data_IF_712194046089
#
_entry.id   IF_712194046089
#
_cell.length_a   1.000
_cell.length_b   1.000
_cell.length_c   1.000
_cell.angle_alpha   90.00
_cell.angle_beta   90.00
_cell.angle_gamma   90.00
#
_symmetry.space_group_name_H-M   'P 1'
#
loop_
_entity.id
_entity.type
_entity.pdbx_description
1 polymer ?
#
# COMPACT_ATOMS: atom_id res chain seq x y z
N UNK A 1 8.30 -12.68 -10.82
CA UNK A 1 9.30 -12.31 -10.14
C UNK A 1 8.34 -12.01 -8.33
N UNK A 2 8.17 -13.54 -7.69
CA UNK A 2 7.95 -13.21 -6.19
C UNK A 2 9.12 -12.38 -5.39
N UNK A 3 10.20 -12.27 -5.32
CA UNK A 3 11.10 -10.99 -4.93
C UNK A 3 10.77 -9.61 -5.33
N UNK A 4 10.88 -10.02 -6.45
CA UNK A 4 10.51 -8.19 -7.29
C UNK A 4 9.35 -7.55 -6.34
N UNK A 5 8.06 -8.12 -6.18
CA UNK A 5 6.68 -7.75 -5.32
C UNK A 5 7.26 -7.22 -4.09
N UNK A 6 7.99 -7.74 -3.50
CA UNK A 6 8.69 -7.32 -1.64
C UNK A 6 9.09 -6.38 -2.09
N UNK A 7 10.26 -5.97 -2.79
CA UNK A 7 11.33 -4.98 -3.59
C UNK A 7 10.49 -3.75 -3.44
N UNK A 8 9.22 -3.58 -4.68
CA UNK A 8 8.48 -2.97 -4.56
C UNK A 8 7.49 -2.44 -3.76
N UNK A 9 7.05 -3.64 -3.07
CA UNK A 9 6.36 -2.39 -1.79
C UNK A 9 6.88 -1.74 -0.89
N UNK A 10 8.11 -2.53 -0.92
CA UNK A 10 9.38 -1.81 0.20
C UNK A 10 9.18 -0.26 -0.05
N UNK A 11 9.53 -0.26 -1.36
CA UNK A 11 9.96 1.20 -2.63
C UNK A 11 8.74 2.08 -2.31
N UNK A 12 7.65 1.37 -2.77
CA UNK A 12 6.32 2.54 -2.81
C UNK A 12 5.86 3.04 -1.21
N UNK A 13 6.16 1.81 -0.47
CA UNK A 13 6.04 2.15 1.13
C UNK A 13 6.99 3.31 1.85
N UNK A 14 8.06 3.47 1.30
CA UNK A 14 9.24 4.44 2.05
C UNK A 14 9.27 5.60 1.00
N UNK A 15 9.27 5.60 -0.61
CA UNK A 15 8.48 6.68 -1.29
C UNK A 15 6.84 7.06 -0.64
N UNK A 16 6.31 7.13 -0.32
CA UNK A 16 4.87 7.31 0.85
C UNK A 16 5.22 7.60 1.48
N UNK A 17 6.22 6.98 2.52
CA UNK A 17 6.07 7.69 3.57
C UNK A 17 6.67 9.12 3.91
N UNK A 18 7.69 8.88 2.69
CA UNK A 18 8.79 10.16 2.93
C UNK A 18 7.89 11.42 2.03
N UNK A 19 7.00 11.09 0.97
CA UNK A 19 6.45 12.34 0.56
C UNK A 19 5.20 12.92 1.29
N UNK A 20 4.35 12.25 1.86
CA UNK A 20 3.81 11.76 3.12
C UNK A 20 4.01 12.95 3.90
N UNK A 21 5.55 12.72 4.64
CA UNK A 21 5.94 13.90 5.52
C UNK A 21 6.34 14.90 5.21
N UNK A 22 6.81 14.77 3.59
CA UNK A 22 7.49 16.45 2.88
C UNK A 22 5.70 17.47 2.78
N UNK A 23 4.85 16.25 2.58
CA UNK A 23 3.34 17.03 2.21
C UNK A 23 2.41 17.31 3.50
N UNK A 24 2.64 17.15 4.72
CA UNK A 24 2.30 17.08 5.67
C UNK A 24 3.20 18.89 6.15
N UNK A 25 4.53 18.43 6.15
CA UNK A 25 5.43 19.73 6.56
C UNK A 25 4.99 20.97 5.51
N UNK A 26 4.80 20.81 4.44
CA UNK A 26 4.58 21.69 3.74
C UNK A 26 2.85 22.22 3.49
N UNK A 27 2.22 21.60 4.21
CA UNK A 27 0.82 21.81 4.42
C UNK A 27 1.01 22.95 5.81
N UNK A 28 2.20 22.45 6.94
CA UNK A 28 2.12 23.08 7.83
C UNK A 28 2.59 24.45 7.67
N UNK A 29 3.69 24.45 7.05
CA UNK A 29 4.33 25.84 6.64
C UNK A 29 3.34 26.53 6.18
N UNK A 30 2.66 26.45 4.77
CA UNK A 30 1.77 26.94 4.14
C UNK A 30 0.77 27.84 5.22
N UNK A 31 0.40 26.67 5.89
CA UNK A 31 -1.03 27.32 6.81
C UNK A 31 -0.42 28.45 7.67
N UNK A 32 1.03 28.32 8.50
CA UNK A 32 1.65 29.47 9.16
C UNK A 32 1.99 30.33 8.25
N UNK A 33 2.51 30.31 7.36
CA UNK A 33 2.65 31.41 6.42
C UNK A 33 1.35 32.05 6.47
N UNK A 34 0.63 31.42 5.50
CA UNK A 34 -1.22 32.48 5.12
C UNK A 34 -1.63 32.95 6.11
N UNK A 35 -2.04 32.29 7.29
CA UNK A 35 -2.81 32.85 8.24
C UNK A 35 -1.71 33.95 8.96
N UNK A 36 -0.38 33.84 9.07
CA UNK A 36 0.83 34.48 9.71
C UNK A 36 0.27 36.17 8.94
N UNK A 37 0.82 36.30 7.20
CA UNK A 37 0.79 37.31 6.50
C UNK A 37 -0.83 37.49 6.53
N UNK A 38 -1.84 37.48 6.30
CA UNK A 38 -2.93 37.71 6.84
C UNK A 38 -3.32 38.37 8.35
N UNK A 39 -2.90 38.26 8.97
CA UNK A 39 -2.85 38.84 10.09
C UNK A 39 -1.51 40.21 10.37
N UNK A 40 -0.60 39.63 9.48
CA UNK A 40 -0.31 41.13 9.42
C UNK A 40 -0.59 41.95 8.54
N UNK A 41 -1.08 42.04 7.24
CA UNK A 41 -1.82 42.42 6.44
C UNK A 41 -3.17 43.18 7.03
N UNK A 42 -3.78 42.78 7.82
CA UNK A 42 -5.27 43.22 8.21
C UNK A 42 -5.57 43.39 9.73
N UNK A 43 -4.16 43.33 10.56
CA UNK A 43 -4.21 44.16 11.65
C UNK A 43 -4.26 45.97 11.28
N UNK A 44 -3.49 46.36 11.10
CA UNK A 44 -2.53 47.68 10.70
C UNK A 44 -4.20 48.06 10.09
N UNK A 45 -5.06 47.82 9.45
CA UNK A 45 -6.40 48.34 8.87
C UNK A 45 -7.28 48.40 9.76
N UNK A 46 -7.58 47.29 11.23
CA UNK A 46 -8.48 46.83 11.89
C UNK A 46 -8.13 48.43 12.64
N UNK A 47 -6.71 48.40 12.73
CA UNK A 47 -6.38 49.57 14.25
C UNK A 47 -6.38 51.05 13.81
N UNK A 48 -6.13 51.42 12.48
CA UNK A 48 -6.46 52.35 11.54
C UNK A 48 -7.85 53.10 11.72
N UNK A 49 -8.32 51.92 11.18
CA UNK A 49 -10.07 52.02 11.17
C UNK A 49 -10.86 52.40 12.24
N UNK A 50 -10.69 51.92 13.88
CA UNK A 50 -10.41 52.02 15.11
C UNK A 50 -10.39 53.40 15.50
N UNK A 51 -8.91 53.97 15.30
CA UNK A 51 -8.64 55.27 15.41
C UNK A 51 -9.18 56.61 14.95
N UNK A 52 -9.35 56.14 13.56
CA UNK A 52 -10.07 57.55 12.99
C UNK A 52 -11.66 57.55 13.18
N UNK A 53 -12.30 56.52 13.60
CA UNK A 53 -13.91 56.47 13.69
C UNK A 53 -13.85 56.95 15.06
N UNK A 54 -13.18 56.68 16.25
CA UNK A 54 -12.77 57.83 17.15
C UNK A 54 -12.66 59.22 17.43
N UNK A 55 -11.36 59.52 16.50
CA UNK A 55 -11.10 60.70 16.22
C UNK A 55 -12.50 61.56 15.26
N UNK A 56 -13.27 60.65 14.10
CA UNK A 56 -14.47 61.31 14.23
C UNK A 56 -15.76 61.57 14.45
N UNK A 57 -15.24 60.42 15.43
CA UNK A 57 -16.70 60.93 16.84
C UNK A 57 -16.75 62.04 17.21
N UNK A 58 -14.96 61.84 18.28
CA UNK A 58 -14.87 63.58 18.90
C UNK A 58 -14.81 64.75 17.86
N UNK A 59 -14.73 64.64 17.10
CA UNK A 59 -14.80 65.80 16.43
C UNK A 59 -16.23 66.40 15.79
N UNK A 60 -17.07 65.16 15.85
CA UNK A 60 -18.97 65.39 15.76
C UNK A 60 -18.98 65.95 16.86
N UNK A 61 -18.60 65.33 18.11
CA UNK A 61 -19.36 65.97 19.41
C UNK A 61 -19.26 67.38 19.95
N UNK A 62 -17.69 68.01 19.16
CA UNK A 62 -17.38 69.08 19.23
C UNK A 62 -18.36 70.02 18.09
N UNK A 63 -18.47 69.57 17.15
CA UNK A 63 -19.25 70.22 15.94
C UNK A 63 -20.90 70.40 16.07
N UNK A 64 -21.83 70.60 15.19
CA UNK A 64 -22.99 70.56 14.88
C UNK A 64 -23.84 69.25 15.09
N UNK A 65 -24.40 68.54 16.32
CA UNK A 65 -24.83 67.23 16.23
C UNK A 65 -26.19 67.26 14.94
N UNK A 66 -26.47 68.12 14.67
CA UNK A 66 -27.81 67.87 13.71
C UNK A 66 -27.22 67.54 11.97
N UNK A 67 -25.77 67.84 11.44
CA UNK A 67 -25.37 67.70 10.91
C UNK A 67 -24.82 66.28 10.12
N UNK A 68 -24.15 65.85 9.05
CA UNK A 68 -23.18 64.78 8.71
C UNK A 68 -21.86 65.49 9.29
N UNK A 69 -21.15 64.78 10.22
CA UNK A 69 -20.34 64.75 10.55
C UNK A 69 -18.89 65.55 9.52
N UNK A 70 -17.92 66.27 10.48
CA UNK A 70 -17.04 66.92 9.23
C UNK A 70 -16.36 65.71 8.72
N UNK A 71 -15.85 65.74 7.50
CA UNK A 71 -14.89 65.20 6.74
C UNK A 71 -13.56 65.98 6.92
N UNK A 72 -12.57 64.72 7.60
CA UNK A 72 -11.44 65.37 7.65
C UNK A 72 -10.98 65.56 6.13
N UNK A 73 -11.18 67.03 5.87
CA UNK A 73 -9.87 67.21 4.67
C UNK A 73 -8.88 67.65 5.06
N UNK A 74 -8.14 66.35 4.75
CA UNK A 74 -6.51 66.60 5.14
C UNK A 74 -5.96 67.84 4.25
N UNK A 75 -6.33 69.48 4.67
CA UNK A 75 -5.97 70.66 4.01
C UNK A 75 -3.87 70.31 3.67
N UNK A 76 -4.08 69.47 2.56
CA UNK A 76 -2.49 68.96 2.61
C UNK A 76 -2.36 68.09 1.07
N UNK A 77 -2.64 68.95 0.08
CA UNK A 77 -2.22 68.47 -1.03
C UNK A 77 -0.35 68.76 -1.40
N UNK A 78 0.28 68.60 -0.46
CA UNK A 78 1.68 68.52 -0.60
C UNK A 78 2.53 68.09 0.56
N UNK A 79 1.82 66.40 1.19
CA UNK A 79 2.50 65.68 2.05
C UNK A 79 2.64 64.81 1.24
N UNK A 80 3.43 64.45 0.81
CA UNK A 80 4.18 62.87 0.24
C UNK A 80 4.98 62.31 1.53
N UNK A 81 4.30 61.08 1.56
CA UNK A 81 5.03 59.89 2.40
C UNK A 81 5.85 59.21 1.21
N UNK A 82 7.31 59.47 1.32
CA UNK A 82 8.01 58.74 0.49
C UNK A 82 8.56 57.48 0.35
N UNK A 83 6.84 56.45 0.38
CA UNK A 83 7.36 54.99 0.18
C UNK A 83 6.14 54.70 -0.47
N UNK A 84 5.06 55.24 -0.43
CA UNK A 84 3.79 54.82 -1.45
C UNK A 84 2.54 55.71 -1.97
N UNK A 85 2.80 56.37 -3.55
CA UNK A 85 2.12 57.01 -3.70
C UNK A 85 0.27 56.61 -3.40
N UNK A 86 -0.18 56.50 -2.38
CA UNK A 86 -1.96 56.23 -3.03
C UNK A 86 -2.67 57.33 -1.88
N UNK A 87 -3.46 58.22 -3.43
CA UNK A 87 -4.41 59.16 -2.00
C UNK A 87 -5.49 58.86 -1.08
N UNK A 88 -5.51 59.69 -0.33
CA UNK A 88 -6.44 59.37 1.01
C UNK A 88 -7.89 58.33 0.45
N UNK A 89 -7.69 57.31 0.95
CA UNK A 89 -9.23 56.37 0.10
C UNK A 89 -9.75 55.82 1.64
N UNK A 90 -9.95 56.81 3.00
CA UNK A 90 -10.81 56.48 3.62
C UNK A 90 -11.75 56.86 3.37
N UNK A 91 -13.01 55.81 3.81
CA UNK A 91 -14.44 56.57 3.67
C UNK A 91 -15.13 56.47 4.68
N UNK A 92 -15.42 58.08 4.79
CA UNK A 92 -16.46 57.83 6.35
C UNK A 92 -17.96 58.35 5.89
N UNK A 93 -19.02 57.62 6.53
CA UNK A 93 -20.43 58.11 6.31
C UNK A 93 -20.87 57.90 8.08
N UNK A 94 -21.41 59.07 8.52
CA UNK A 94 -22.84 59.12 9.90
C UNK A 94 -24.28 58.82 9.60
N UNK A 95 -24.20 58.17 10.32
CA UNK A 95 -25.87 57.57 10.66
C UNK A 95 -26.51 58.50 11.66
N UNK A 96 -27.59 58.67 11.77
CA UNK A 96 -28.59 59.19 13.30
C UNK A 96 -28.91 58.00 13.75
N UNK A 97 -29.45 58.58 15.37
CA UNK A 97 -29.80 57.51 16.46
C UNK A 97 -30.75 56.33 15.98
N UNK A 98 -31.11 56.40 14.34
CA UNK A 98 -32.20 55.60 13.85
C UNK A 98 -31.52 54.71 12.66
N UNK A 99 -30.18 55.18 12.63
CA UNK A 99 -29.51 54.27 11.68
C UNK A 99 -29.64 54.72 10.28
N UNK A 100 -30.30 55.48 9.95
CA UNK A 100 -30.76 56.45 8.79
C UNK A 100 -29.80 57.63 8.48
N UNK A 101 -29.57 57.89 7.12
CA UNK A 101 -28.49 59.04 6.52
C UNK A 101 -28.91 60.22 6.90
N UNK A 102 -27.92 60.78 7.07
CA UNK A 102 -27.97 62.48 7.92
C UNK A 102 -28.32 62.62 6.64
N UNK A 103 -28.92 64.28 7.04
CA UNK A 103 -29.14 65.61 5.59
C UNK A 103 -28.05 66.16 5.29
N UNK A 104 -27.60 65.82 4.10
CA UNK A 104 -26.90 66.91 3.56
C UNK A 104 -25.14 66.29 4.10
N UNK A 105 -24.78 65.36 3.60
CA UNK A 105 -23.61 64.13 3.40
C UNK A 105 -23.59 64.29 2.01
N UNK A 106 -22.68 64.52 1.23
CA UNK A 106 -22.00 64.77 0.23
C UNK A 106 -21.58 63.00 -0.14
N UNK A 107 -22.18 62.18 -0.04
CA UNK A 107 -22.25 60.04 -0.49
C UNK A 107 -22.36 60.33 -2.27
N UNK A 108 -22.00 61.55 -3.38
CA UNK A 108 -21.91 61.14 -4.31
C UNK A 108 -20.38 60.61 -4.98
N UNK A 109 -20.67 59.30 -5.39
CA UNK A 109 -19.20 58.43 -5.50
C UNK A 109 -18.94 57.50 -4.56
N UNK A 110 -19.70 57.34 -3.87
CA UNK A 110 -19.81 56.00 -2.26
C UNK A 110 -20.33 54.84 -3.07
N UNK A 111 -19.95 53.36 -3.11
CA UNK A 111 -20.62 52.38 -3.23
C UNK A 111 -21.33 52.02 -2.95
N UNK A 112 -22.84 51.74 -3.34
CA UNK A 112 -24.16 51.27 -2.36
C UNK A 112 -23.88 50.52 -1.57
N UNK A 113 -22.77 49.20 -1.42
CA UNK A 113 -22.43 48.25 -0.41
C UNK A 113 -21.92 49.29 0.70
N UNK A 114 -21.04 49.64 0.14
CA UNK A 114 -20.44 50.46 1.91
C UNK A 114 -21.74 51.78 2.32
N UNK A 115 -23.12 52.13 1.68
CA UNK A 115 -23.85 53.31 2.18
C UNK A 115 -24.42 52.14 2.58
N UNK A 116 -24.89 50.81 3.34
CA UNK A 116 -25.55 50.33 3.75
C UNK A 116 -26.16 49.89 5.01
N UNK A 117 -26.83 50.40 5.74
CA UNK A 117 -27.57 51.06 7.05
C UNK A 117 -27.78 49.73 8.05
N UNK A 118 -27.18 48.06 7.49
CA UNK A 118 -27.04 47.73 7.82
C UNK A 118 -25.97 47.38 9.44
N UNK A 119 -25.25 47.74 9.08
CA UNK A 119 -23.85 47.90 9.94
C UNK A 119 -24.04 48.65 11.14
N UNK A 120 -24.76 49.97 10.30
CA UNK A 120 -24.74 51.17 11.51
C UNK A 120 -26.21 50.45 12.81
N UNK A 121 -27.25 49.95 12.45
CA UNK A 121 -28.66 49.62 12.83
C UNK A 121 -27.53 48.67 13.90
N UNK A 122 -26.83 47.61 13.24
CA UNK A 122 -25.91 46.35 14.31
C UNK A 122 -25.28 47.12 15.87
N UNK A 123 -24.72 48.27 15.17
CA UNK A 123 -23.89 49.35 15.93
C UNK A 123 -24.73 49.84 17.36
N UNK A 124 -25.56 50.35 16.93
CA UNK A 124 -26.88 50.82 17.60
C UNK A 124 -27.71 49.92 18.53
N UNK A 125 -28.14 48.64 17.81
CA UNK A 125 -28.56 47.66 18.82
C UNK A 125 -28.06 47.13 19.58
N UNK A 126 -26.54 46.97 19.76
CA UNK A 126 -25.81 46.15 20.52
C UNK A 126 -24.85 47.40 21.62
N UNK A 127 -25.21 48.77 21.22
CA UNK A 127 -24.19 49.71 21.45
C UNK A 127 -23.04 49.73 21.69
N UNK A 128 -22.56 48.61 20.75
CA UNK A 128 -21.00 48.45 21.11
C UNK A 128 -20.12 48.34 19.77
N UNK A 129 -19.25 48.41 19.29
CA UNK A 129 -18.26 49.05 17.93
C UNK A 129 -18.96 47.22 17.35
N UNK A 130 -19.09 47.43 15.86
CA UNK A 130 -19.26 46.36 14.59
C UNK A 130 -18.45 46.88 13.97
N UNK A 131 -18.17 45.58 13.10
CA UNK A 131 -17.18 45.48 11.82
C UNK A 131 -18.02 44.38 11.00
N UNK A 132 -17.63 45.01 9.74
CA UNK A 132 -18.04 43.74 8.78
C UNK A 132 -16.73 43.79 7.43
N UNK A 133 -17.28 43.19 6.34
CA UNK A 133 -16.77 43.40 4.90
C UNK A 133 -17.67 43.58 3.96
N UNK A 134 -17.93 44.14 3.04
CA UNK A 134 -18.98 44.27 1.75
C UNK A 134 -17.94 44.68 0.49
N UNK A 135 -18.65 43.79 -0.68
CA UNK A 135 -18.25 43.82 -1.60
C UNK A 135 -18.65 45.09 -2.64
N UNK A 136 -18.23 45.84 -3.06
CA UNK A 136 -18.40 47.34 -3.59
C UNK A 136 -18.04 47.00 -5.03
N UNK A 137 -17.49 46.15 -6.03
CA UNK A 137 -17.71 45.91 -7.10
C UNK A 137 -17.21 46.45 -8.13
N UNK A 138 -16.27 46.73 -9.22
CA UNK A 138 -16.03 47.52 -9.85
C UNK A 138 -14.37 47.26 -9.57
N UNK A 139 -14.04 48.49 -9.51
CA UNK A 139 -12.35 48.91 -9.04
C UNK A 139 -12.16 49.16 -7.82
N UNK A 140 -12.96 49.14 -6.98
CA UNK A 140 -13.06 49.66 -5.40
C UNK A 140 -12.87 48.03 -4.61
N UNK A 141 -13.42 46.84 -5.44
CA UNK A 141 -13.09 45.66 -4.77
C UNK A 141 -13.88 45.53 -3.21
N UNK A 142 -13.36 44.71 -1.97
CA UNK A 142 -13.82 44.50 -1.08
C UNK A 142 -13.53 45.29 0.12
N UNK A 143 -14.45 45.64 0.92
CA UNK A 143 -14.22 47.85 1.77
C UNK A 143 -14.35 46.54 3.24
N UNK A 144 -13.33 46.71 3.84
CA UNK A 144 -13.42 46.72 5.58
C UNK A 144 -14.61 47.83 6.24
N UNK A 145 -15.37 47.68 6.84
CA UNK A 145 -16.06 48.51 7.77
C UNK A 145 -16.16 48.51 9.24
N UNK A 146 -15.67 49.71 9.80
CA UNK A 146 -15.69 49.72 11.12
C UNK A 146 -17.00 50.77 11.47
N UNK A 147 -18.21 50.31 12.69
CA UNK A 147 -18.86 51.04 12.59
C UNK A 147 -18.77 50.79 14.24
N UNK A 148 -18.70 52.77 14.79
CA UNK A 148 -18.56 53.19 16.35
C UNK A 148 -20.10 54.22 16.42
N UNK A 149 -20.64 53.39 17.59
CA UNK A 149 -21.71 53.77 18.11
C UNK A 149 -21.50 55.41 19.00
N UNK A 150 -22.31 56.40 18.48
CA UNK A 150 -21.71 57.93 19.21
C UNK A 150 -22.75 57.94 20.18
N UNK A 151 -22.03 58.22 21.76
CA UNK A 151 -22.48 58.42 23.18
C UNK A 151 -23.55 59.48 23.19
N UNK A 152 -24.30 60.06 23.43
CA UNK A 152 -24.99 61.49 23.62
C UNK A 152 -24.32 62.21 24.85
N UNK A 153 -24.15 63.46 24.58
CA UNK A 153 -23.53 64.25 25.78
C UNK A 153 -24.19 64.14 26.86
N UNK A 154 -25.77 64.48 27.07
CA UNK A 154 -26.88 64.41 27.66
C UNK A 154 -27.12 63.12 28.63
N UNK A 155 -26.29 62.28 28.11
CA UNK A 155 -25.92 61.00 28.64
C UNK A 155 -27.24 60.03 28.83
N UNK A 156 -28.08 60.00 27.62
CA UNK A 156 -29.39 59.30 27.33
C UNK A 156 -29.18 59.23 25.80
N UNK A 157 -28.73 58.41 25.38
CA UNK A 157 -28.99 57.44 24.14
C UNK A 157 -27.58 57.77 23.54
N UNK A 158 -27.64 57.45 21.79
CA UNK A 158 -26.99 57.71 20.84
C UNK A 158 -27.08 59.43 20.00
N UNK A 159 -26.02 59.52 19.78
CA UNK A 159 -25.89 60.67 18.66
C UNK A 159 -26.60 60.40 17.25
N UNK A 160 -25.64 59.27 17.26
CA UNK A 160 -25.63 58.37 15.81
C UNK A 160 -24.34 57.66 15.66
N UNK A 161 -24.02 56.96 14.85
CA UNK A 161 -23.01 55.76 14.43
C UNK A 161 -22.24 56.63 13.40
N UNK A 162 -20.48 56.57 13.66
CA UNK A 162 -19.66 56.95 12.55
C UNK A 162 -19.50 55.76 12.05
N UNK A 163 -19.18 55.50 10.79
CA UNK A 163 -18.96 53.93 9.81
C UNK A 163 -17.87 54.57 8.74
N UNK A 164 -16.23 54.16 9.71
CA UNK A 164 -15.14 54.42 8.73
C UNK A 164 -15.18 52.83 7.73
N UNK A 165 -14.38 53.20 6.40
CA UNK A 165 -14.05 52.12 5.34
C UNK A 165 -12.74 52.24 4.62
N UNK A 166 -12.66 51.19 4.52
CA UNK A 166 -11.22 50.95 4.17
C UNK A 166 -11.24 49.40 3.14
N UNK A 167 -10.34 50.03 2.01
CA UNK A 167 -10.54 49.03 0.86
C UNK A 167 -9.26 48.00 1.44
N UNK A 168 -9.76 47.11 1.00
CA UNK A 168 -8.77 45.62 1.56
C UNK A 168 -8.13 44.89 0.26
N UNK A 169 -8.78 45.17 -0.89
CA UNK A 169 -8.51 44.62 -2.41
C UNK A 169 -7.27 44.16 -2.61
N UNK A 170 -6.33 45.37 -2.12
CA UNK A 170 -5.13 44.80 -2.42
C UNK A 170 -4.29 43.92 -1.28
N UNK A 171 -4.68 43.83 -0.45
CA UNK A 171 -4.33 42.87 0.59
C UNK A 171 -5.01 41.19 0.19
N UNK A 172 -6.56 41.22 -0.05
CA UNK A 172 -6.47 39.84 -0.61
C UNK A 172 -6.24 39.61 -1.58
N UNK A 173 -5.82 40.72 -2.70
CA UNK A 173 -5.08 40.11 -3.78
C UNK A 173 -3.42 39.67 -3.22
N UNK A 174 -3.46 39.88 -2.42
CA UNK A 174 -1.84 39.54 -2.29
C UNK A 174 -1.60 37.88 -1.35
N UNK A 175 -2.99 38.03 -0.91
CA UNK A 175 -3.15 36.76 -0.11
C UNK A 175 -3.40 35.43 -1.21
N UNK A 176 -4.65 35.50 -1.44
CA UNK A 176 -4.65 35.16 -3.01
C UNK A 176 -3.61 34.32 -3.74
N UNK A 177 -2.78 35.90 -4.55
CA UNK A 177 -1.06 35.05 -5.08
C UNK A 177 -0.72 34.47 -4.26
N UNK A 178 -0.21 34.97 -2.78
CA UNK A 178 0.19 33.87 -1.50
C UNK A 178 -0.34 32.23 -1.72
N UNK A 179 -1.44 32.49 -1.69
CA UNK A 179 -2.21 30.62 -2.21
C UNK A 179 -1.83 30.11 -3.58
N UNK A 180 -1.66 30.84 -4.15
CA UNK A 180 -1.93 30.12 -5.11
C UNK A 180 -0.17 29.88 -5.57
N UNK A 181 1.03 30.71 -5.05
CA UNK A 181 1.91 29.96 -5.40
C UNK A 181 2.23 29.12 -3.96
N UNK A 182 1.83 29.08 -3.15
CA UNK A 182 1.95 28.04 -1.97
C UNK A 182 1.45 26.65 -2.60
N UNK A 183 0.07 26.47 -3.14
CA UNK A 183 -0.22 25.36 -3.76
C UNK A 183 0.55 25.16 -5.30
N UNK A 184 0.79 25.90 -5.54
CA UNK A 184 1.27 25.57 -6.87
C UNK A 184 2.92 24.80 -6.68
N UNK A 185 3.82 25.87 -5.86
CA UNK A 185 5.08 25.32 -5.28
C UNK A 185 5.05 24.19 -4.74
N UNK A 186 3.85 24.07 -4.09
CA UNK A 186 4.40 22.75 -3.30
C UNK A 186 3.70 21.47 -3.76
N UNK A 187 2.83 21.72 -4.48
CA UNK A 187 2.48 21.03 -5.79
C UNK A 187 3.57 20.53 -6.70
N UNK A 188 4.41 21.50 -7.37
CA UNK A 188 5.38 21.18 -8.23
C UNK A 188 6.42 20.23 -7.07
N UNK A 189 7.02 20.82 -6.32
CA UNK A 189 7.65 20.05 -4.96
C UNK A 189 7.67 18.68 -4.84
N UNK A 190 6.21 18.65 -4.59
CA UNK A 190 6.09 17.20 -4.36
C UNK A 190 5.32 16.26 -5.07
N UNK A 191 5.20 16.44 -6.51
CA UNK A 191 5.59 15.85 -7.60
C UNK A 191 6.86 15.32 -7.83
N UNK A 192 8.04 16.42 -8.01
CA UNK A 192 9.40 15.97 -7.98
C UNK A 192 9.73 15.96 -6.91
N UNK A 193 9.45 15.31 -5.99
CA UNK A 193 9.94 14.71 -4.46
C UNK A 193 9.82 13.29 -5.14
N UNK A 194 8.49 12.97 -5.42
CA UNK A 194 8.02 11.88 -5.55
C UNK A 194 8.54 10.34 -6.50
N UNK A 195 8.39 11.77 -8.32
CA UNK A 195 8.95 11.08 -9.01
C UNK A 195 10.71 10.81 -9.10
N UNK A 196 11.50 11.89 -8.01
CA UNK A 196 12.78 11.74 -7.82
C UNK A 196 12.99 10.61 -7.14
N UNK A 197 12.49 10.31 -6.32
CA UNK A 197 12.38 9.15 -5.16
C UNK A 197 12.39 8.12 -5.67
N UNK A 198 11.36 7.54 -6.75
CA UNK A 198 10.92 6.46 -7.50
C UNK A 198 12.19 6.27 -8.04
N UNK A 199 12.67 7.38 -8.91
CA UNK A 199 14.20 7.09 -9.51
C UNK A 199 15.17 6.92 -8.91
N UNK A 200 15.84 7.42 -7.89
CA UNK A 200 16.64 6.95 -7.06
C UNK A 200 16.44 5.71 -6.40
N UNK A 201 15.61 5.09 -5.58
CA UNK A 201 15.21 4.16 -5.09
C UNK A 201 15.69 2.85 -6.40
N UNK A 202 15.14 3.22 -8.12
CA UNK A 202 14.90 1.81 -8.67
C UNK A 202 16.70 2.14 -8.94
N UNK A 203 17.41 2.94 -9.37
CA UNK A 203 19.01 3.14 -9.56
C UNK A 203 19.84 2.21 -8.16
N UNK A 204 19.22 2.94 -6.94
CA UNK A 204 20.35 2.34 -5.66
C UNK A 204 19.94 0.56 -5.38
N UNK A 205 18.98 -0.26 -6.04
CA UNK A 205 18.35 -1.75 -5.72
C UNK A 205 18.74 -1.95 -7.19
N UNK A 206 18.70 -1.46 -7.94
CA UNK A 206 19.25 -2.04 -9.33
C UNK A 206 20.50 -2.86 -9.21
N UNK A 207 22.06 -2.53 -8.64
CA UNK A 207 22.66 -3.51 -8.06
C UNK A 207 22.88 -4.68 -7.39
N UNK A 208 21.49 -4.75 -6.46
CA UNK A 208 21.30 -5.52 -5.35
C UNK A 208 20.91 -6.77 -5.96
N UNK A 209 19.72 -6.15 -7.10
CA UNK A 209 19.10 -7.00 -7.99
C UNK A 209 20.01 -8.27 -8.81
N UNK A 210 20.94 -7.68 -9.06
CA UNK A 210 22.05 -8.19 -10.30
C UNK A 210 22.62 -9.33 -9.40
N UNK A 211 23.20 -8.60 -8.28
CA UNK A 211 23.70 -9.38 -7.32
C UNK A 211 22.96 -10.51 -6.98
N UNK A 212 21.98 -10.86 -6.99
CA UNK A 212 21.24 -11.69 -6.40
C UNK A 212 20.84 -12.76 -7.27
N UNK A 213 19.96 -12.02 -8.47
CA UNK A 213 20.12 -12.53 -9.72
C UNK A 213 21.28 -13.81 -9.95
N UNK A 214 22.89 -13.45 -9.82
CA UNK A 214 23.59 -13.89 -10.37
C UNK A 214 24.43 -14.71 -9.51
N UNK A 215 24.10 -14.28 -8.03
CA UNK A 215 23.81 -15.59 -7.06
C UNK A 215 23.53 -16.48 -7.23
N UNK A 216 22.25 -16.55 -7.73
CA UNK A 216 21.43 -17.88 -8.16
C UNK A 216 21.93 -18.53 -9.10
N UNK A 217 21.71 -17.68 -10.07
CA UNK A 217 22.08 -18.53 -11.41
C UNK A 217 23.69 -18.98 -11.21
N UNK A 218 24.65 -18.46 -10.78
CA UNK A 218 25.74 -19.39 -9.94
C UNK A 218 25.69 -21.19 -9.22
N UNK A 219 24.95 -20.80 -8.10
CA UNK A 219 23.99 -21.69 -7.44
C UNK A 219 23.64 -22.86 -8.50
N UNK A 220 22.42 -22.22 -9.61
CA UNK A 220 22.51 -23.65 -10.55
C UNK A 220 23.65 -24.18 -11.39
N UNK A 221 24.31 -23.57 -11.58
CA UNK A 221 25.16 -24.08 -12.61
C UNK A 221 26.20 -24.85 -11.91
N UNK A 222 26.54 -24.68 -10.65
CA UNK A 222 27.02 -25.16 -9.80
C UNK A 222 26.72 -26.33 -9.39
N UNK A 223 25.45 -26.41 -8.96
CA UNK A 223 24.91 -27.90 -9.05
C UNK A 223 24.41 -28.48 -10.21
N UNK A 224 24.27 -28.03 -11.36
CA UNK A 224 24.48 -29.31 -12.60
C UNK A 224 25.87 -29.73 -12.66
N UNK A 225 26.90 -28.73 -12.31
CA UNK A 225 28.37 -29.14 -12.55
C UNK A 225 28.92 -30.67 -11.81
N UNK A 226 28.17 -30.30 -10.41
CA UNK A 226 28.38 -31.56 -9.13
C UNK A 226 27.75 -32.55 -9.45
N UNK A 227 26.56 -32.88 -10.25
CA UNK A 227 25.44 -33.75 -10.57
C UNK A 227 26.28 -35.02 -11.52
N UNK A 228 26.75 -34.25 -12.23
CA UNK A 228 27.38 -35.17 -12.97
C UNK A 228 28.85 -36.32 -12.13
N UNK A 229 29.70 -35.62 -11.89
CA UNK A 229 30.86 -36.02 -10.90
C UNK A 229 30.05 -37.14 -9.83
N UNK A 230 28.80 -36.26 -8.89
CA UNK A 230 28.22 -37.39 -8.57
C UNK A 230 27.94 -38.64 -8.47
N UNK A 231 27.04 -38.51 -9.95
CA UNK A 231 26.29 -40.05 -10.74
C UNK A 231 27.28 -40.90 -11.14
N UNK A 232 28.83 -40.42 -11.49
CA UNK A 232 29.87 -41.10 -11.96
C UNK A 232 29.77 -42.10 -10.70
N UNK A 233 30.56 -41.17 -9.63
CA UNK A 233 31.41 -41.57 -8.40
C UNK A 233 30.18 -42.60 -7.88
N UNK A 234 28.69 -42.66 -7.99
CA UNK A 234 28.30 -43.30 -7.55
C UNK A 234 28.14 -44.76 -8.48
N UNK A 235 27.98 -44.50 -9.74
CA UNK A 235 27.52 -45.99 -10.54
C UNK A 235 29.71 -46.73 -10.33
N UNK A 236 30.32 -45.86 -10.40
CA UNK A 236 31.66 -47.24 -10.30
C UNK A 236 31.46 -47.53 -9.07
N UNK A 237 31.12 -46.96 -7.82
CA UNK A 237 30.88 -47.88 -6.69
C UNK A 237 29.90 -48.77 -6.78
N UNK A 238 29.01 -48.61 -7.42
CA UNK A 238 27.58 -49.70 -7.62
C UNK A 238 28.36 -50.53 -8.23
N UNK A 239 29.05 -50.13 -9.57
CA UNK A 239 29.67 -51.26 -9.91
C UNK A 239 30.81 -52.65 -9.41
N UNK A 240 31.34 -51.79 -8.50
CA UNK A 240 32.50 -52.34 -7.50
C UNK A 240 31.62 -53.30 -6.78
N UNK A 241 30.44 -52.96 -6.36
CA UNK A 241 29.40 -53.36 -5.07
C UNK A 241 28.81 -54.98 -5.38
N UNK A 242 29.22 -55.22 -7.35
CA UNK A 242 28.30 -56.29 -7.42
C UNK A 242 29.56 -57.18 -8.20
N UNK A 243 30.80 -56.79 -7.66
CA UNK A 243 31.62 -57.88 -7.57
C UNK A 243 31.90 -58.34 -5.54
N UNK A 244 30.53 -57.97 -4.66
CA UNK A 244 31.47 -57.78 -3.76
C UNK A 244 31.53 -59.47 -3.02
N UNK A 245 31.84 -60.69 -3.87
CA UNK A 245 32.20 -61.68 -3.63
C UNK A 245 33.82 -61.67 -2.97
N UNK A 246 34.39 -60.74 -4.26
CA UNK A 246 36.01 -60.25 -3.97
C UNK A 246 36.38 -59.22 -2.98
N UNK A 247 35.71 -58.56 -2.56
CA UNK A 247 35.60 -57.81 -1.80
C UNK A 247 36.34 -58.02 -0.70
N UNK A 248 36.73 -57.26 0.69
CA UNK A 248 36.92 -57.92 2.04
C UNK A 248 35.59 -57.38 2.43
N UNK A 249 35.27 -57.40 3.50
CA UNK A 249 34.17 -57.55 4.30
C UNK A 249 33.87 -55.39 4.26
N UNK A 250 34.99 -55.36 5.12
CA UNK A 250 35.41 -53.68 5.24
C UNK A 250 35.62 -53.02 4.03
N UNK A 251 35.98 -53.15 2.48
CA UNK A 251 35.88 -52.60 1.41
C UNK A 251 34.36 -52.15 0.79
N UNK A 252 33.73 -53.73 1.13
CA UNK A 252 32.40 -53.25 1.08
C UNK A 252 31.25 -52.46 1.57
N UNK A 253 31.46 -52.26 2.91
CA UNK A 253 30.91 -51.30 3.81
C UNK A 253 31.76 -49.77 3.00
N UNK A 254 32.94 -50.01 3.13
CA UNK A 254 33.29 -48.25 2.63
C UNK A 254 32.42 -47.79 1.48
N UNK A 255 32.34 -48.78 0.59
CA UNK A 255 31.77 -48.74 -1.04
C UNK A 255 30.36 -48.42 -0.76
N UNK A 256 29.85 -48.83 0.50
CA UNK A 256 28.11 -48.65 0.70
C UNK A 256 27.99 -46.83 0.88
N UNK A 257 28.85 -46.96 2.05
CA UNK A 257 29.17 -45.68 2.29
C UNK A 257 29.25 -44.88 1.55
N UNK A 258 29.85 -44.73 0.32
CA UNK A 258 30.58 -43.55 -0.90
C UNK A 258 29.30 -43.57 -1.10
N UNK A 259 28.49 -44.64 -1.53
CA UNK A 259 26.70 -44.71 -2.74
C UNK A 259 26.08 -44.00 -1.76
N UNK A 260 25.97 -44.12 -0.71
CA UNK A 260 25.27 -43.47 0.17
C UNK A 260 25.42 -41.69 0.03
N UNK A 261 26.81 -41.36 0.32
CA UNK A 261 27.15 -40.12 0.11
C UNK A 261 26.88 -39.60 -1.02
N UNK A 262 27.30 -40.08 -2.20
CA UNK A 262 26.71 -39.61 -3.01
C UNK A 262 25.75 -39.53 -3.40
N UNK A 263 24.81 -40.52 -3.35
CA UNK A 263 23.12 -39.71 -3.18
C UNK A 263 22.76 -38.67 -2.53
N UNK A 264 22.92 -38.48 -0.91
CA UNK A 264 23.18 -37.26 -0.56
C UNK A 264 23.04 -36.34 -0.79
N UNK A 265 24.41 -35.90 -1.51
CA UNK A 265 24.94 -34.85 -2.38
C UNK A 265 24.40 -34.86 -3.49
N UNK A 266 24.09 -36.14 -4.12
CA UNK A 266 23.13 -35.61 -5.51
C UNK A 266 21.59 -34.65 -5.17
N UNK A 267 21.25 -35.60 -4.02
CA UNK A 267 20.08 -34.89 -3.56
C UNK A 267 19.84 -33.59 -3.37
N UNK A 268 21.20 -33.09 -2.44
CA UNK A 268 21.31 -31.52 -1.77
C UNK A 268 21.44 -30.82 -3.27
N UNK A 269 22.41 -31.28 -4.56
CA UNK A 269 22.11 -30.70 -5.52
C UNK A 269 21.04 -30.11 -6.12
N UNK A 270 20.20 -31.71 -6.67
CA UNK A 270 18.93 -31.01 -7.06
C UNK A 270 18.03 -30.34 -6.53
N UNK A 271 17.92 -30.71 -5.00
CA UNK A 271 17.51 -29.81 -4.25
C UNK A 271 17.28 -27.82 -4.72
N UNK A 272 19.26 -27.89 -4.25
CA UNK A 272 19.38 -26.34 -4.77
C UNK A 272 19.00 -26.21 -5.95
N UNK A 273 18.82 -26.74 -7.05
CA UNK A 273 18.83 -26.64 -8.69
C UNK A 273 17.42 -25.95 -8.06
N UNK A 274 15.83 -27.06 -7.65
CA UNK A 274 15.27 -26.34 -7.88
C UNK A 274 14.63 -25.34 -6.99
N UNK A 275 15.23 -25.10 -6.06
CA UNK A 275 14.85 -23.36 -5.21
C UNK A 275 15.68 -22.41 -6.08
N UNK A 276 16.94 -22.36 -6.77
CA UNK A 276 17.21 -21.65 -7.69
C UNK A 276 16.55 -21.41 -8.83
N UNK A 277 15.88 -22.74 -9.47
CA UNK A 277 14.50 -22.00 -10.71
C UNK A 277 13.53 -21.62 -10.16
N UNK A 278 13.00 -22.09 -8.98
CA UNK A 278 11.66 -21.28 -8.57
C UNK A 278 11.77 -20.07 -8.48
N UNK A 279 12.97 -19.29 -7.64
CA UNK A 279 13.09 -18.10 -7.61
C UNK A 279 13.11 -16.94 -8.85
N UNK A 280 13.59 -18.04 -9.77
CA UNK A 280 14.32 -16.85 -10.92
C UNK A 280 12.84 -16.72 -11.89
N UNK A 281 11.49 -17.54 -11.39
CA UNK A 281 10.39 -17.06 -11.73
C UNK A 281 10.12 -17.83 -13.25
N UNK A 282 10.97 -17.73 -14.12
CA UNK A 282 10.79 -19.32 -15.19
C UNK A 282 10.13 -20.08 -15.50
N UNK A 283 9.67 -19.97 -14.69
CA UNK A 283 8.04 -21.52 -14.35
C UNK A 283 6.81 -21.08 -15.53
N UNK A 284 6.86 -20.23 -15.44
CA UNK A 284 5.38 -19.82 -15.91
C UNK A 284 5.23 -20.24 -17.95
N UNK A 285 6.32 -20.52 -17.99
CA UNK A 285 6.56 -21.01 -19.90
C UNK A 285 6.09 -22.75 -19.71
N UNK A 286 5.57 -23.14 -18.61
CA UNK A 286 5.16 -25.05 -18.65
C UNK A 286 4.27 -25.40 -17.75
N UNK A 287 3.62 -24.40 -17.69
CA UNK A 287 2.01 -24.49 -16.96
C UNK A 287 0.46 -25.12 -17.41
N UNK A 288 0.23 -26.54 -17.27
CA UNK A 288 -0.81 -27.08 -17.74
C UNK A 288 -2.20 -26.99 -16.84
N UNK A 289 -3.28 -27.44 -17.36
CA UNK A 289 -4.18 -28.49 -16.72
C UNK A 289 -3.47 -29.57 -15.65
N UNK A 290 -3.11 -29.91 -14.89
CA UNK A 290 -2.91 -30.73 -13.26
C UNK A 290 -3.95 -31.76 -13.32
N UNK A 291 -4.47 -32.46 -13.46
CA UNK A 291 -5.47 -33.41 -12.49
C UNK A 291 -4.84 -34.06 -11.41
N UNK A 292 -5.41 -33.51 -9.57
CA UNK A 292 -4.45 -34.12 -9.06
C UNK A 292 -4.91 -35.51 -8.24
N UNK A 293 -5.83 -35.75 -8.81
CA UNK A 293 -6.20 -37.51 -8.53
C UNK A 293 -5.10 -38.18 -9.05
N UNK A 294 -4.95 -37.40 -10.08
CA UNK A 294 -3.96 -38.55 -10.80
C UNK A 294 -2.68 -38.50 -10.54
N UNK A 295 -1.99 -37.33 -10.36
CA UNK A 295 -0.74 -37.13 -9.05
C UNK A 295 -0.56 -37.65 -8.57
N UNK A 296 -1.84 -37.70 -7.28
CA UNK A 296 -1.60 -38.41 -5.84
C UNK A 296 -1.11 -39.84 -6.01
N UNK A 297 -2.00 -40.44 -7.04
CA UNK A 297 -2.12 -41.90 -7.59
C UNK A 297 -0.72 -42.40 -7.89
N UNK A 298 -0.18 -41.60 -8.62
CA UNK A 298 1.18 -41.79 -9.34
C UNK A 298 2.30 -41.50 -8.23
N UNK A 299 2.18 -40.58 -7.65
CA UNK A 299 2.75 -40.33 -6.04
C UNK A 299 3.08 -41.48 -5.39
N UNK A 300 1.56 -41.78 -4.79
CA UNK A 300 1.42 -43.36 -4.22
C UNK A 300 2.42 -44.73 -4.75
N UNK A 301 2.07 -44.74 -5.95
CA UNK A 301 2.85 -45.94 -6.90
C UNK A 301 4.48 -45.53 -6.66
N UNK A 302 5.21 -44.28 -6.99
CA UNK A 302 6.88 -44.28 -7.18
C UNK A 302 6.63 -44.28 -5.66
N UNK A 303 5.72 -44.22 -4.36
CA UNK A 303 6.60 -44.22 -3.12
C UNK A 303 6.38 -45.67 -2.71
N UNK A 304 6.09 -46.72 -3.13
CA UNK A 304 5.76 -47.80 -2.82
C UNK A 304 6.39 -48.47 -2.27
N UNK A 305 7.48 -48.97 -3.52
CA UNK A 305 9.17 -49.41 -2.95
C UNK A 305 9.60 -49.02 -1.72
N UNK A 306 9.78 -48.25 -1.47
CA UNK A 306 10.12 -47.17 -0.28
C UNK A 306 9.61 -47.70 1.12
N UNK A 307 8.17 -47.68 0.87
CA UNK A 307 7.41 -47.87 1.82
C UNK A 307 7.45 -49.26 2.66
N UNK A 308 7.18 -50.27 1.38
CA UNK A 308 7.44 -51.76 1.64
C UNK A 308 9.01 -52.01 2.20
N UNK A 309 10.06 -51.39 1.92
CA UNK A 309 11.44 -51.54 2.82
C UNK A 309 11.38 -50.85 4.35
N UNK A 310 10.42 -50.41 4.40
CA UNK A 310 10.63 -49.68 5.38
C UNK A 310 9.11 -50.21 6.75
N UNK A 311 8.69 -50.83 6.04
CA UNK A 311 7.62 -51.97 6.51
C UNK A 311 6.20 -51.09 6.82
N UNK A 312 5.97 -50.17 5.96
CA UNK A 312 4.78 -48.94 5.82
C UNK A 312 4.23 -49.03 5.10
N UNK A 313 3.02 -48.80 5.18
CA UNK A 313 1.65 -48.76 4.02
C UNK A 313 1.14 -47.65 3.75
N UNK A 314 1.19 -47.47 2.33
CA UNK A 314 0.82 -46.22 1.82
C UNK A 314 0.12 -46.65 0.99
N UNK A 315 -1.26 -45.66 1.12
CA UNK A 315 -2.16 -45.44 0.32
C UNK A 315 -3.03 -44.54 -0.35
N UNK A 316 -4.04 -44.11 -1.10
CA UNK A 316 -4.37 -43.36 -2.11
C UNK A 316 -5.96 -43.34 -1.55
N UNK A 317 -6.54 -42.64 -0.24
CA UNK A 317 -7.98 -42.52 -0.02
C UNK A 317 -8.92 -41.10 -0.25
N UNK A 318 -10.55 -41.26 -0.20
CA UNK A 318 -11.19 -40.18 -1.18
C UNK A 318 -10.27 -39.04 -2.00
N UNK A 319 -10.45 -39.59 -3.06
CA UNK A 319 -9.30 -39.21 -3.95
C UNK A 319 -10.43 -38.61 -4.56
N UNK A 320 -10.83 -37.00 -4.64
CA UNK A 320 -11.31 -36.32 -5.64
C UNK A 320 -10.60 -35.71 -6.99
N UNK A 321 -11.31 -35.53 -7.93
CA UNK A 321 -10.28 -34.68 -8.84
C UNK A 321 -10.21 -33.23 -9.56
N UNK A 322 -10.02 -32.39 -8.52
CA UNK A 322 -9.77 -31.20 -8.68
C UNK A 322 -8.71 -30.95 -9.61
N UNK A 323 -8.78 -29.92 -10.53
CA UNK A 323 -8.03 -29.67 -11.42
C UNK A 323 -7.16 -28.38 -10.91
N UNK A 324 -6.11 -28.26 -11.32
CA UNK A 324 -4.86 -27.10 -11.14
C UNK A 324 -4.50 -26.62 -12.13
N UNK A 325 -4.05 -25.07 -12.90
CA UNK A 325 -3.18 -25.01 -13.31
C UNK A 325 -1.39 -24.49 -12.78
N UNK A 326 -0.86 -25.27 -13.45
CA UNK A 326 0.44 -25.76 -12.88
C UNK A 326 2.00 -26.36 -13.65
N UNK A 327 2.56 -26.47 -13.35
CA UNK A 327 3.90 -27.39 -13.99
C UNK A 327 3.97 -28.87 -13.10
N UNK A 328 3.24 -29.81 -13.68
CA UNK A 328 3.70 -31.03 -13.56
C UNK A 328 4.51 -32.05 -12.87
N UNK A 329 5.74 -31.34 -13.25
CA UNK A 329 6.96 -32.22 -12.84
C UNK A 329 7.23 -31.41 -11.20
N UNK A 330 7.04 -30.28 -11.52
CA UNK A 330 7.21 -29.43 -9.73
C UNK A 330 5.78 -29.74 -8.63
N UNK A 331 4.85 -30.06 -9.34
CA UNK A 331 3.51 -30.71 -8.32
C UNK A 331 3.94 -32.01 -7.53
N UNK A 332 4.59 -33.26 -8.93
CA UNK A 332 4.38 -34.19 -8.88
C UNK A 332 6.23 -34.19 -7.82
N UNK A 333 6.98 -33.55 -7.73
CA UNK A 333 8.33 -33.53 -6.93
C UNK A 333 7.99 -32.78 -5.40
N UNK A 334 6.46 -32.12 -5.18
CA UNK A 334 6.05 -31.24 -3.84
C UNK A 334 5.33 -32.80 -3.11
N UNK A 335 4.86 -33.72 -3.89
CA UNK A 335 4.17 -34.17 -3.45
C UNK A 335 5.17 -35.43 -2.79
N UNK A 336 6.07 -35.81 -3.52
CA UNK A 336 6.84 -37.11 -3.82
C UNK A 336 7.96 -37.09 -2.33
N UNK A 337 8.49 -35.37 -1.99
CA UNK A 337 9.18 -34.68 -0.87
C UNK A 337 7.96 -35.32 0.09
N UNK A 338 6.79 -34.94 0.06
CA UNK A 338 5.75 -35.30 1.56
C UNK A 338 5.85 -36.59 1.61
N UNK A 339 5.82 -37.38 0.60
CA UNK A 339 5.54 -38.80 1.00
C UNK A 339 6.84 -39.62 1.65
N UNK A 340 8.05 -38.21 0.34
CA UNK A 340 9.34 -39.42 1.29
C UNK A 340 9.66 -38.92 2.77
N UNK A 341 9.24 -37.55 3.69
CA UNK A 341 8.88 -37.45 4.86
C UNK A 341 8.18 -38.21 5.64
N UNK A 342 7.07 -38.47 4.90
CA UNK A 342 5.63 -38.89 6.03
C UNK A 342 6.20 -40.82 6.23
N UNK A 343 7.16 -41.13 5.47
CA UNK A 343 7.61 -42.59 5.25
C UNK A 343 8.99 -42.83 5.88
N UNK A 344 9.96 -41.53 5.70
CA UNK A 344 11.16 -41.45 6.62
C UNK A 344 10.99 -41.54 8.51
N UNK A 345 9.63 -40.62 8.79
CA UNK A 345 9.53 -40.09 9.64
C UNK A 345 8.51 -41.23 10.66
N UNK A 346 8.03 -42.56 9.70
CA UNK A 346 6.81 -43.04 10.34
C UNK A 346 7.52 -43.84 11.77
N UNK A 347 6.75 -44.28 12.48
CA UNK A 347 6.73 -45.74 12.71
C UNK A 347 6.53 -47.26 12.31
N UNK A 348 7.35 -48.42 12.60
CA UNK A 348 7.37 -49.28 12.01
C UNK A 348 5.90 -50.36 12.23
N UNK A 349 5.84 -50.57 10.94
CA UNK A 349 4.05 -50.47 10.57
C UNK A 349 2.82 -49.84 10.39
N UNK A 350 3.90 -48.44 9.98
CA UNK A 350 2.26 -47.32 10.78
C UNK A 350 2.35 -47.09 8.84
N UNK A 351 0.92 -45.74 8.59
CA UNK A 351 0.34 -45.78 7.72
C UNK A 351 0.68 -44.83 7.28
N UNK A 352 0.66 -43.87 5.56
CA UNK A 352 0.72 -43.33 4.82
C UNK A 352 -0.53 -43.09 4.18
N UNK A 353 -1.40 -42.07 4.36
CA UNK A 353 -2.69 -41.78 3.20
C UNK A 353 -2.50 -40.39 2.26
N UNK A 354 -2.87 -40.57 1.23
CA UNK A 354 -2.88 -39.55 0.59
C UNK A 354 -3.91 -39.30 0.03
N UNK A 355 -4.80 -38.21 0.44
CA UNK A 355 -6.09 -37.52 -0.40
C UNK A 355 -6.29 -36.16 -0.92
N UNK A 356 -7.25 -36.10 -2.24
CA UNK A 356 -7.43 -34.68 -2.68
C UNK A 356 -8.60 -34.49 -2.87
N UNK A 357 -9.19 -33.10 -2.68
CA UNK A 357 -10.25 -32.37 -2.67
C UNK A 357 -10.62 -31.10 -2.94
N UNK A 358 -11.88 -30.77 -3.51
CA UNK A 358 -11.81 -29.95 -4.00
C UNK A 358 -13.03 -28.95 -2.95
N UNK A 359 -12.79 -27.54 -2.54
CA UNK A 359 -13.09 -26.88 -0.87
C UNK A 359 -13.20 -25.41 -1.31
N UNK A 360 -13.95 -24.86 -1.34
CA UNK A 360 -14.34 -23.33 -1.23
C UNK A 360 -13.19 -22.56 -2.69
N UNK A 361 -13.52 -23.08 -4.05
CA UNK A 361 -12.52 -22.66 -4.58
C UNK A 361 -11.14 -22.81 -4.33
N UNK A 362 -10.45 -23.75 -3.68
CA UNK A 362 -9.24 -23.93 -3.67
C UNK A 362 -9.21 -25.97 -4.17
N UNK A 363 -7.88 -26.22 -4.53
CA UNK A 363 -8.21 -27.53 -4.90
C UNK A 363 -6.89 -27.90 -3.83
N UNK A 364 -6.95 -29.43 -3.04
CA UNK A 364 -6.40 -29.77 -1.97
C UNK A 364 -5.10 -31.46 -2.21
N UNK A 365 -3.93 -31.00 -1.70
CA UNK A 365 -3.67 -32.55 -1.78
C UNK A 365 -3.21 -32.65 -0.17
N UNK A 366 -3.30 -33.88 0.44
CA UNK A 366 -2.89 -34.21 1.87
C UNK A 366 -2.39 -34.68 1.98
N UNK A 367 -1.12 -35.19 2.65
CA UNK A 367 -0.19 -36.36 2.89
C UNK A 367 -0.78 -36.73 4.27
N UNK A 368 -1.22 -37.47 5.14
CA UNK A 368 -1.07 -38.19 6.53
C UNK A 368 -0.77 -38.95 7.08
N UNK A 369 0.31 -39.10 7.87
CA UNK A 369 0.91 -40.32 8.34
C UNK A 369 0.76 -40.34 9.64
N UNK A 370 1.15 -41.72 10.68
CA UNK A 370 1.19 -41.91 11.45
C UNK A 370 2.14 -42.09 12.20
N UNK A 371 3.35 -40.92 12.16
CA UNK A 371 4.30 -40.99 12.76
C UNK A 371 4.46 -40.87 14.06
N UNK A 372 6.41 -40.19 14.57
CA UNK A 372 6.26 -39.60 15.41
C UNK A 372 5.64 -38.15 15.66
N UNK A 373 5.11 -37.32 14.75
CA UNK A 373 4.48 -36.44 15.45
C UNK A 373 6.16 -35.03 14.91
N UNK A 374 5.21 -33.89 15.74
CA UNK A 374 5.90 -33.17 15.85
C UNK A 374 6.03 -31.94 16.99
N UNK A 375 6.50 -31.46 17.81
CA UNK A 375 6.15 -31.01 18.83
C UNK A 375 5.46 -29.68 18.41
N UNK A 376 5.73 -28.84 19.17
CA UNK A 376 4.32 -27.43 18.77
C UNK A 376 5.53 -26.56 18.36
N UNK A 377 6.76 -26.32 19.12
CA UNK A 377 8.12 -25.55 19.45
C UNK A 377 8.30 -25.28 18.01
N UNK A 378 8.08 -26.74 16.75
CA UNK A 378 9.15 -26.59 16.06
C UNK A 378 8.17 -26.00 15.13
N UNK A 379 6.89 -26.08 14.86
CA UNK A 379 6.01 -25.97 13.97
C UNK A 379 6.31 -24.47 13.57
N UNK A 380 6.72 -22.91 13.82
CA UNK A 380 7.12 -21.94 12.89
C UNK A 380 8.32 -22.28 12.17
N UNK A 381 9.47 -23.02 12.60
CA UNK A 381 10.57 -23.36 11.79
C UNK A 381 10.50 -24.08 10.89
N UNK A 382 9.57 -25.52 10.73
CA UNK A 382 9.43 -26.63 9.99
C UNK A 382 9.61 -25.75 8.43
N UNK A 383 9.54 -25.33 7.82
CA UNK A 383 9.57 -23.94 6.51
C UNK A 383 11.00 -23.09 6.55
N UNK A 384 11.56 -23.38 7.33
CA UNK A 384 13.46 -22.62 7.12
C UNK A 384 14.00 -23.43 6.71
N UNK A 385 14.91 -23.24 5.68
CA UNK A 385 15.62 -23.99 5.02
C UNK A 385 16.87 -24.51 6.32
N UNK A 386 17.28 -25.83 5.43
CA UNK A 386 17.91 -26.78 6.45
C UNK A 386 17.66 -26.52 8.42
N UNK A 387 16.81 -26.56 8.35
CA UNK A 387 15.86 -26.68 9.85
C UNK A 387 15.62 -28.30 9.82
N UNK A 388 16.17 -28.89 11.27
CA UNK A 388 15.82 -29.95 11.55
C UNK A 388 15.52 -30.21 13.16
N UNK A 389 14.21 -31.03 13.20
CA UNK A 389 13.87 -31.09 14.73
C UNK A 389 15.00 -31.96 15.56
N UNK A 390 15.82 -33.09 15.58
CA UNK A 390 16.76 -33.74 16.18
C UNK A 390 18.15 -33.91 15.02
N UNK A 391 18.73 -33.31 15.24
CA UNK A 391 20.06 -33.88 14.82
C UNK A 391 20.63 -35.32 14.97
N UNK A 392 20.57 -36.36 16.20
CA UNK A 392 20.94 -37.44 16.35
C UNK A 392 20.21 -38.39 15.36
N UNK A 393 18.69 -38.22 15.66
CA UNK A 393 18.10 -38.85 14.97
C UNK A 393 17.26 -38.95 13.82
N UNK A 394 18.48 -37.58 12.88
CA UNK A 394 17.89 -37.09 11.62
C UNK A 394 19.15 -37.77 10.83
N UNK A 395 20.09 -37.89 11.46
CA UNK A 395 21.66 -38.58 10.99
C UNK A 395 21.14 -39.87 10.29
N UNK A 396 20.52 -40.47 11.29
CA UNK A 396 19.99 -41.86 10.73
C UNK A 396 18.62 -41.78 9.42
N UNK A 397 18.12 -41.20 9.59
CA UNK A 397 17.31 -40.88 8.49
C UNK A 397 17.54 -40.42 7.30
N UNK A 398 18.77 -39.45 7.02
CA UNK A 398 19.33 -39.25 5.99
C UNK A 398 18.61 -37.84 4.76
N UNK A 399 17.62 -36.78 6.36
CA UNK A 399 17.47 -36.17 5.57
C UNK A 399 18.25 -34.69 5.40
N UNK A 400 17.97 -33.53 4.65
CA UNK A 400 19.09 -32.79 4.31
C UNK A 400 18.37 -31.59 4.81
N UNK A 401 16.89 -31.50 4.96
CA UNK A 401 16.53 -30.28 5.79
C UNK A 401 15.72 -29.50 4.82
N UNK A 402 15.56 -29.63 3.51
CA UNK A 402 15.28 -28.57 2.32
C UNK A 402 13.91 -29.35 1.45
N UNK A 403 13.58 -30.36 1.90
CA UNK A 403 11.87 -30.84 1.38
C UNK A 403 10.91 -29.98 1.43
N UNK A 404 10.74 -30.03 3.26
CA UNK A 404 9.39 -29.32 2.79
C UNK A 404 9.49 -27.38 3.27
N UNK A 405 10.80 -27.08 2.49
CA UNK A 405 10.76 -25.44 2.00
C UNK A 405 10.72 -25.71 0.57
N UNK A 406 11.47 -26.87 -0.22
CA UNK A 406 10.62 -26.75 -1.84
C UNK A 406 9.23 -27.01 -1.83
N UNK A 407 8.87 -28.04 -1.27
CA UNK A 407 7.63 -28.27 -1.33
C UNK A 407 6.39 -26.78 -0.60
N UNK A 408 7.06 -26.38 0.15
CA UNK A 408 6.52 -24.45 0.88
C UNK A 408 6.53 -24.11 -0.81
N UNK A 409 8.02 -23.86 -1.45
CA UNK A 409 8.22 -22.69 -2.51
C UNK A 409 7.65 -23.29 -3.82
N UNK A 410 7.23 -24.15 -4.23
CA UNK A 410 6.61 -25.31 -5.42
C UNK A 410 5.02 -24.45 -5.06
N UNK A 411 4.34 -24.80 -3.75
CA UNK A 411 3.19 -24.06 -3.54
C UNK A 411 2.60 -22.66 -3.88
N UNK A 412 3.63 -22.46 -3.34
CA UNK A 412 3.77 -20.90 -2.73
C UNK A 412 4.43 -20.10 -4.87
N UNK A 413 4.85 -20.82 -5.66
CA UNK A 413 4.94 -20.56 -7.50
C UNK A 413 3.55 -21.17 -7.87
N UNK A 414 2.45 -21.72 -7.35
CA UNK A 414 1.43 -22.21 -7.85
C UNK A 414 0.08 -20.88 -7.39
N UNK A 415 0.90 -19.92 -6.83
CA UNK A 415 -0.70 -18.81 -5.74
C UNK A 415 -1.07 -19.54 -5.07
N UNK A 416 -0.54 -20.95 -4.29
CA UNK A 416 -0.78 -21.90 -3.17
C UNK A 416 -0.16 -21.60 -1.63
N UNK A 417 -0.17 -22.68 -0.94
CA UNK A 417 -0.13 -22.48 0.42
C UNK A 417 -0.02 -23.80 0.94
N UNK A 418 1.31 -23.83 1.83
CA UNK A 418 1.55 -25.78 2.70
C UNK A 418 1.10 -25.16 4.35
N UNK A 419 0.08 -26.31 4.69
CA UNK A 419 0.22 -26.50 5.89
C UNK A 419 -0.02 -27.10 6.46
N UNK A 420 0.58 -27.49 7.75
CA UNK A 420 0.86 -28.73 8.81
C UNK A 420 0.70 -28.59 10.09
N UNK A 421 -0.44 -29.47 10.52
CA UNK A 421 -1.19 -29.92 11.54
C UNK A 421 -0.72 -31.28 11.98
N UNK A 422 0.11 -31.26 13.02
CA UNK A 422 0.76 -32.34 13.75
C UNK A 422 0.64 -32.49 15.29
N UNK A 423 0.38 -33.67 15.83
CA UNK A 423 0.18 -33.96 17.23
C UNK A 423 1.50 -34.88 17.33
N UNK A 424 2.60 -34.98 18.85
CA UNK A 424 3.34 -35.92 19.21
C UNK A 424 2.71 -37.17 19.45
N UNK A 425 3.52 -37.98 18.73
CA UNK A 425 2.83 -39.73 18.69
C UNK A 425 1.88 -39.91 18.26
N UNK A 426 1.02 -39.09 17.23
CA UNK A 426 -0.13 -39.46 17.10
C UNK A 426 -0.08 -39.24 15.13
N UNK A 427 1.08 -38.41 14.29
CA UNK A 427 1.22 -38.32 13.37
C UNK A 427 1.03 -36.54 12.66
N UNK A 428 1.35 -36.72 11.35
CA UNK A 428 1.55 -35.38 10.90
C UNK A 428 0.42 -35.58 9.61
N UNK A 429 0.03 -34.48 9.60
CA UNK A 429 -0.77 -34.32 8.04
C UNK A 429 0.26 -32.57 7.47
N UNK A 430 0.10 -33.01 6.50
CA UNK A 430 0.77 -32.22 5.71
C UNK A 430 -0.19 -31.66 4.54
N UNK A 431 -0.46 -30.58 4.18
CA UNK A 431 -1.64 -30.00 2.99
C UNK A 431 -1.36 -28.72 2.27
N UNK A 432 -0.86 -29.60 0.65
CA UNK A 432 -0.77 -28.60 -0.14
C UNK A 432 -2.30 -27.65 -0.60
N UNK A 433 -2.30 -26.51 -0.61
CA UNK A 433 -3.63 -26.04 -1.15
C UNK A 433 -3.12 -24.97 -2.37
N UNK A 434 -4.04 -25.22 -3.15
CA UNK A 434 -3.52 -24.24 -4.62
C UNK A 434 -5.61 -23.52 -5.30
N UNK A 435 -5.08 -22.54 -5.84
CA UNK A 435 -6.50 -22.28 -6.74
C UNK A 435 -7.46 -23.39 -7.39
N UNK A 436 -8.33 -23.62 -7.18
CA UNK A 436 -8.85 -24.52 -8.23
C UNK A 436 -9.31 -23.90 -9.53
N UNK A 437 -8.63 -25.07 -10.52
CA UNK A 437 -8.84 -24.54 -12.02
C UNK A 437 -10.32 -24.31 -12.47
N UNK A 438 -10.84 -23.22 -12.92
CA UNK A 438 -12.12 -23.63 -13.57
C UNK A 438 -12.03 -23.62 -15.03
N UNK A 439 -12.84 -25.09 -14.55
CA UNK A 439 -13.01 -25.96 -16.04
C UNK A 439 -14.10 -25.19 -16.65
N UNK A 440 -14.13 -24.41 -17.60
CA UNK A 440 -15.66 -24.59 -18.78
C UNK A 440 -15.68 -25.71 -19.32
N UNK A 441 -16.85 -26.16 -18.65
CA UNK A 441 -17.55 -27.85 -19.89
C UNK A 441 -17.40 -26.78 -21.15
N UNK A 442 -16.76 -28.03 -21.57
CA UNK A 442 -17.04 -27.77 -23.31
C UNK A 442 -18.49 -27.76 -23.79
N UNK A 443 -18.84 -26.82 -24.49
CA UNK A 443 -19.78 -26.55 -25.23
C UNK A 443 -20.32 -27.79 -25.78
N UNK A 444 -21.22 -28.61 -25.52
CA UNK A 444 -22.00 -29.93 -26.00
C UNK A 444 -22.09 -29.58 -27.61
N UNK A 445 -21.35 -30.41 -28.51
CA UNK A 445 -21.41 -30.51 -29.79
C UNK A 445 -22.95 -31.04 -30.01
N UNK A 446 -24.00 -30.37 -29.88
CA UNK A 446 -25.20 -30.62 -30.94
C UNK A 446 -25.21 -30.12 -32.09
N UNK A 447 -25.50 -31.15 -32.82
CA UNK A 447 -25.58 -31.16 -34.34
C UNK A 447 -26.78 -30.29 -34.80
N UNK A 448 -27.07 -29.09 -35.72
CA UNK A 448 -27.71 -28.23 -36.08
C UNK A 448 -28.89 -29.17 -36.75
N UNK A 449 -30.14 -29.60 -36.37
CA UNK A 449 -31.05 -30.71 -36.62
C UNK A 449 -31.95 -29.77 -37.72
N UNK A 450 -31.85 -30.37 -39.14
CA UNK A 450 -32.41 -30.51 -39.93
C UNK A 450 -34.38 -30.37 -39.75
N UNK A 451 -34.76 -28.97 -39.69
CA UNK A 451 -36.12 -28.44 -39.52
C UNK A 451 -36.48 -28.82 -41.31
N UNK A 452 -36.86 -29.78 -41.60
CA UNK A 452 -37.85 -30.75 -42.41
C UNK A 452 -39.28 -29.03 -43.53
N UNK A 453 -39.55 -29.24 -44.25
CA UNK A 453 -41.02 -29.00 -45.07
C UNK A 453 -41.85 -29.23 -43.69
N UNK A 454 -42.88 -28.52 -43.65
CA UNK A 454 -44.17 -29.08 -43.60
C UNK A 454 -45.06 -27.63 -44.63
N UNK A 455 -44.87 -28.12 -46.22
CA UNK A 455 -46.30 -27.78 -46.49
C UNK A 455 -47.93 -28.05 -46.05
N UNK A 456 -48.27 -27.00 -45.54
CA UNK A 456 -49.96 -27.53 -45.53
C UNK A 456 -50.70 -26.28 -47.08
N UNK A 457 -51.71 -27.44 -47.15
CA UNK A 457 -52.41 -26.94 -48.59
C UNK A 457 -53.81 -27.39 -47.74
N UNK A 458 -54.82 -26.84 -48.04
CA UNK A 458 -56.09 -27.31 -48.13
C UNK A 458 -57.40 -26.66 -47.29
N UNK A 459 -58.67 -25.83 -47.64
CA UNK A 459 -59.26 -25.23 -46.37
C UNK A 459 -59.71 -24.15 -46.83
#
# INVERSE_FOLDING_TARGET
EPGAGLFQRLRIHLTLWYCGMLGMALVLFGVVLYFGTQYFLLTPIETDATLHAHTHAELWLTGSLDRACPLLVSSDQSGSSPALGLPLSERVVCFDQHGSRLAGEHTTGLPAAFLSTTLAKRALETGQPSTDTVDAGGSVGQIYRYALPVPSPTGKGYVGVVVIGESIQVQEQALSLLLLLLVSVGGTSLLGAGLGGLFLAKRALAPARLAWSNQQRFIADAAHELRTPLTLMRADAEVLLRGHERLVDEDAELLEDIVAEANHMSTLTNNMLTLARLDNGSTHREYEVVNLAELAQKGVRRAQALAEQRGITVSAENINTPYVIGHPILLEQALLVLLDNAIKYNRDGGRVIVRTEARGGQALVEVCDTGVGIAAEHMPHLGEHFYRVDKARSLEAGGTGLGLSIARSIAAAHEGRLRISSIPEQGTTVMIVLPLAILCPAGDPSPPGHSGLRLTRSG
#
